data_IF_872396438113
#
_entry.id   IF_872396438113
#
_cell.length_a   1.000
_cell.length_b   1.000
_cell.length_c   1.000
_cell.angle_alpha   90.00
_cell.angle_beta   90.00
_cell.angle_gamma   90.00
#
_symmetry.space_group_name_H-M   'P 1'
#
loop_
_entity.id
_entity.type
_entity.pdbx_description
1 polymer ?
#
# COMPACT_ATOMS: atom_id res chain seq x y z
N UNK A 1 20.37 -4.41 -3.86
CA UNK A 1 21.86 -4.34 -4.88
C UNK A 1 23.16 -4.93 -4.56
N UNK A 2 23.45 -4.46 -3.40
CA UNK A 2 24.91 -4.68 -2.79
C UNK A 2 25.44 -5.98 -2.49
N UNK A 3 23.83 -7.00 -2.62
CA UNK A 3 24.45 -8.55 -2.35
C UNK A 3 24.71 -9.13 -3.24
N UNK A 4 23.84 -8.49 -4.48
CA UNK A 4 23.47 -9.28 -5.94
C UNK A 4 24.94 -8.94 -6.29
N UNK A 5 25.60 -7.63 -6.55
CA UNK A 5 26.40 -7.18 -7.22
C UNK A 5 27.81 -8.08 -6.12
N UNK A 6 27.78 -8.20 -4.93
CA UNK A 6 28.85 -9.09 -4.42
C UNK A 6 29.11 -10.62 -4.59
N UNK A 7 27.46 -11.31 -5.27
CA UNK A 7 27.66 -12.90 -5.20
C UNK A 7 27.92 -12.64 -6.52
N UNK A 8 28.01 -11.20 -7.48
CA UNK A 8 27.98 -11.90 -9.20
C UNK A 8 26.45 -12.75 -9.59
N UNK A 9 25.72 -12.44 -9.06
CA UNK A 9 24.58 -13.71 -9.41
C UNK A 9 23.32 -13.07 -9.16
N UNK A 10 21.78 -13.47 -9.35
CA UNK A 10 20.74 -13.25 -9.20
C UNK A 10 19.86 -13.75 -8.26
N UNK A 11 18.65 -13.63 -7.10
CA UNK A 11 17.92 -14.00 -6.09
C UNK A 11 17.94 -15.00 -6.90
N UNK A 12 18.11 -16.64 -6.47
CA UNK A 12 17.18 -17.57 -6.50
C UNK A 12 15.64 -17.59 -6.07
N UNK A 13 15.35 -17.11 -4.51
CA UNK A 13 14.45 -17.20 -4.18
C UNK A 13 13.81 -15.57 -3.54
N UNK A 14 13.00 -15.03 -3.53
CA UNK A 14 12.56 -13.53 -3.01
C UNK A 14 11.28 -13.77 -2.05
N UNK A 15 11.56 -13.29 -0.99
CA UNK A 15 10.26 -13.26 -0.28
C UNK A 15 9.94 -11.84 -0.29
N UNK A 16 8.45 -12.04 -0.34
CA UNK A 16 7.73 -10.38 -0.12
C UNK A 16 6.31 -10.76 0.77
N UNK A 17 5.45 -9.46 1.37
CA UNK A 17 5.13 -9.80 2.48
C UNK A 17 3.32 -9.52 1.01
N UNK A 18 2.50 -10.10 1.48
CA UNK A 18 1.01 -9.94 0.99
C UNK A 18 1.03 -8.34 0.73
N UNK A 19 0.53 -8.26 -0.98
CA UNK A 19 0.41 -7.09 -1.49
C UNK A 19 0.21 -6.97 -2.41
N UNK A 20 -0.60 -5.73 -3.10
CA UNK A 20 -0.91 -5.93 -4.69
C UNK A 20 0.46 -5.74 -5.22
N UNK A 21 1.26 -4.69 -4.66
CA UNK A 21 2.26 -4.16 -5.49
C UNK A 21 3.35 -5.54 -6.06
N UNK A 22 3.33 -6.04 -4.77
CA UNK A 22 4.16 -7.41 -4.81
C UNK A 22 4.10 -8.63 -5.78
N UNK A 23 2.57 -7.96 -6.05
CA UNK A 23 2.27 -9.68 -7.32
C UNK A 23 3.41 -8.92 -9.15
N UNK A 24 3.68 -7.69 -8.67
CA UNK A 24 4.62 -7.31 -9.81
C UNK A 24 6.03 -8.43 -9.69
N UNK A 25 6.52 -7.72 -8.64
CA UNK A 25 7.52 -9.14 -8.11
C UNK A 25 7.77 -10.17 -8.31
N UNK A 26 6.52 -10.88 -7.65
CA UNK A 26 6.39 -12.33 -8.04
C UNK A 26 6.53 -12.61 -9.66
N UNK A 27 5.41 -12.18 -10.45
CA UNK A 27 5.24 -12.29 -11.47
C UNK A 27 6.57 -12.10 -12.37
N UNK A 28 7.84 -11.04 -11.96
CA UNK A 28 9.05 -10.80 -12.55
C UNK A 28 10.17 -11.87 -12.51
N UNK A 29 9.87 -12.10 -10.92
CA UNK A 29 11.02 -13.42 -10.08
C UNK A 29 10.56 -14.98 -11.08
N UNK A 30 9.46 -14.83 -10.99
CA UNK A 30 9.28 -16.25 -11.54
C UNK A 30 9.65 -16.35 -13.26
N UNK A 31 9.52 -15.26 -14.48
CA UNK A 31 9.56 -14.70 -15.35
C UNK A 31 11.04 -15.23 -15.67
N UNK A 32 11.83 -14.61 -14.70
CA UNK A 32 13.29 -14.54 -14.98
C UNK A 32 13.97 -16.04 -14.68
N UNK A 33 13.04 -16.93 -14.06
CA UNK A 33 13.50 -18.57 -13.46
C UNK A 33 13.25 -19.04 -14.41
N UNK A 34 12.08 -18.84 -15.38
CA UNK A 34 11.65 -19.86 -16.21
C UNK A 34 12.52 -21.06 -16.83
N UNK A 35 13.78 -20.73 -17.19
CA UNK A 35 14.74 -21.24 -17.78
C UNK A 35 16.11 -22.01 -17.22
N UNK A 36 15.18 -21.77 -15.52
CA UNK A 36 16.38 -22.43 -14.51
C UNK A 36 15.52 -23.76 -14.76
N UNK A 37 16.52 -25.02 -15.08
CA UNK A 37 16.12 -26.17 -15.12
C UNK A 37 16.34 -26.89 -13.48
N UNK A 38 15.59 -26.09 -12.41
CA UNK A 38 16.01 -26.90 -10.91
C UNK A 38 14.31 -27.16 -10.49
N UNK A 39 13.46 -27.18 -10.89
CA UNK A 39 12.06 -27.41 -11.32
C UNK A 39 11.38 -26.62 -9.79
N UNK A 40 11.91 -25.55 -9.60
CA UNK A 40 11.89 -24.24 -8.18
C UNK A 40 11.09 -23.26 -8.93
N UNK A 41 10.35 -23.22 -9.91
CA UNK A 41 9.82 -22.03 -10.95
C UNK A 41 8.53 -21.04 -9.67
N UNK A 42 7.93 -22.39 -9.59
CA UNK A 42 6.75 -21.22 -7.94
C UNK A 42 7.22 -21.22 -6.58
N UNK A 43 8.24 -21.67 -6.47
CA UNK A 43 9.31 -22.01 -5.16
C UNK A 43 9.99 -20.21 -5.26
N UNK A 44 10.06 -19.80 -6.56
CA UNK A 44 11.02 -18.91 -6.54
C UNK A 44 10.53 -17.46 -6.00
N UNK A 45 8.99 -17.60 -5.41
CA UNK A 45 8.83 -16.31 -4.61
C UNK A 45 8.29 -16.69 -3.53
N UNK A 46 8.36 -16.48 -2.30
CA UNK A 46 7.46 -17.06 -1.01
C UNK A 46 6.99 -15.28 -0.43
N UNK A 47 5.09 -15.97 -0.04
CA UNK A 47 5.09 -14.62 0.54
C UNK A 47 5.17 -15.01 2.43
N UNK A 48 5.78 -13.77 2.95
CA UNK A 48 5.28 -13.81 4.00
C UNK A 48 4.66 -12.61 5.29
N UNK A 49 4.52 -13.10 6.34
CA UNK A 49 3.94 -11.72 7.01
C UNK A 49 5.06 -10.43 7.21
N UNK A 50 4.59 -9.93 7.16
CA UNK A 50 4.96 -7.91 7.27
C UNK A 50 4.91 -7.97 8.55
N UNK A 51 5.93 -8.55 9.50
CA UNK A 51 5.91 -8.52 10.87
C UNK A 51 6.49 -7.10 11.24
N UNK A 52 7.18 -6.74 10.73
CA UNK A 52 7.73 -5.05 11.01
C UNK A 52 6.33 -4.36 10.62
N UNK A 53 5.37 -4.24 9.63
CA UNK A 53 4.66 -3.06 9.56
C UNK A 53 3.23 -3.54 9.92
N UNK A 54 2.96 -4.69 10.56
CA UNK A 54 1.17 -4.81 11.58
C UNK A 54 1.15 -3.90 12.43
N UNK A 55 2.12 -3.22 13.36
CA UNK A 55 1.43 -2.21 14.45
C UNK A 55 1.22 -1.53 13.40
N UNK A 56 1.61 -0.68 12.54
CA UNK A 56 1.31 0.54 11.55
C UNK A 56 -0.06 -0.19 10.73
N UNK A 57 -0.33 -0.71 10.48
CA UNK A 57 -1.11 -1.37 9.47
C UNK A 57 -2.37 -1.57 10.44
N UNK A 58 -2.27 -2.05 11.54
CA UNK A 58 -3.68 -2.22 12.25
C UNK A 58 -4.11 -0.81 12.90
N UNK A 59 -3.20 0.25 13.59
CA UNK A 59 -3.41 1.78 13.71
C UNK A 59 -4.24 2.29 12.78
N UNK A 60 -3.64 1.82 11.52
CA UNK A 60 -4.42 2.82 10.07
C UNK A 60 -5.75 2.13 10.16
N UNK A 61 -5.61 0.62 9.97
CA UNK A 61 -7.74 0.24 10.50
C UNK A 61 -7.67 0.76 10.62
N UNK A 62 -7.69 0.99 12.23
CA UNK A 62 -8.69 1.58 13.60
C UNK A 62 -9.22 2.79 13.45
N UNK A 63 -7.65 3.95 12.87
CA UNK A 63 -7.55 5.45 12.25
C UNK A 63 -8.98 5.39 11.15
N UNK A 64 -8.96 4.10 10.09
CA UNK A 64 -9.94 4.47 9.29
C UNK A 64 -11.63 4.31 9.78
N UNK A 65 -11.97 3.25 10.34
CA UNK A 65 -12.98 2.71 11.00
C UNK A 65 -13.52 3.63 11.90
N UNK A 66 -12.91 4.48 13.06
CA UNK A 66 -13.21 5.19 13.47
C UNK A 66 -13.19 6.50 13.17
N UNK A 67 -11.64 7.15 12.78
CA UNK A 67 -12.30 8.56 12.20
C UNK A 67 -12.05 8.86 10.88
N UNK A 68 -12.02 8.16 9.71
CA UNK A 68 -11.34 8.39 8.49
C UNK A 68 -12.55 8.59 7.36
N UNK A 69 -13.13 7.29 8.07
CA UNK A 69 -14.09 6.67 6.35
C UNK A 69 -14.90 7.56 6.29
N UNK A 70 -15.73 8.26 6.91
CA UNK A 70 -16.45 9.66 6.57
C UNK A 70 -16.26 10.34 5.57
N UNK A 71 -14.37 10.74 5.74
CA UNK A 71 -13.95 11.50 4.74
C UNK A 71 -13.18 11.17 3.27
N UNK A 72 -12.82 9.87 3.89
CA UNK A 72 -12.58 9.55 2.82
C UNK A 72 -13.45 8.80 1.35
N UNK A 73 -14.74 8.67 1.98
CA UNK A 73 -15.93 8.88 1.11
C UNK A 73 -16.66 10.13 0.40
N UNK A 74 -16.45 10.89 1.26
CA UNK A 74 -16.72 12.12 0.92
C UNK A 74 -16.36 12.58 -0.64
N UNK A 75 -14.64 12.75 -0.16
CA UNK A 75 -13.54 13.03 -1.02
C UNK A 75 -13.27 12.20 -2.30
N UNK A 76 -13.73 10.66 -1.66
CA UNK A 76 -13.92 9.63 -3.40
C UNK A 76 -15.16 10.12 -3.76
N UNK A 77 -16.06 10.81 -3.68
CA UNK A 77 -17.56 11.54 -3.73
C UNK A 77 -17.14 12.23 -5.08
N UNK A 78 -16.54 13.33 -4.66
CA UNK A 78 -16.09 14.42 -5.11
C UNK A 78 -15.34 14.12 -6.48
N UNK A 79 -14.17 13.36 -6.36
CA UNK A 79 -13.48 12.49 -7.42
C UNK A 79 -14.14 11.99 -8.47
N UNK A 80 -15.49 11.23 -8.22
CA UNK A 80 -16.29 10.50 -8.86
C UNK A 80 -16.82 11.31 -9.99
N UNK A 81 -17.41 12.65 -9.18
CA UNK A 81 -18.27 13.30 -9.61
C UNK A 81 -17.87 14.18 -10.80
N UNK A 82 -16.27 14.27 -11.01
CA UNK A 82 -15.65 14.84 -11.69
C UNK A 82 -15.52 16.08 -11.28
N UNK A 83 -15.19 16.70 -9.86
CA UNK A 83 -15.25 17.98 -9.13
C UNK A 83 -13.60 18.00 -8.52
N UNK A 84 -12.66 16.47 -8.28
CA UNK A 84 -12.33 16.84 -7.88
C UNK A 84 -10.95 15.89 -8.70
N UNK A 85 -9.73 16.28 -9.32
CA UNK A 85 -8.95 16.06 -10.69
C UNK A 85 -7.82 15.59 -9.70
N UNK A 86 -7.21 15.98 -8.59
CA UNK A 86 -6.38 15.35 -7.42
C UNK A 86 -4.92 16.43 -7.94
N UNK A 87 -5.42 17.24 -9.05
CA UNK A 87 -4.68 18.54 -8.90
C UNK A 87 -3.88 19.23 -7.56
N UNK A 88 -2.98 20.21 -7.86
CA UNK A 88 -2.46 21.01 -6.82
C UNK A 88 -3.41 22.09 -6.62
N UNK A 89 -4.06 22.59 -7.24
CA UNK A 89 -5.57 23.50 -6.68
C UNK A 89 -6.40 22.91 -5.69
N UNK A 90 -6.78 21.55 -6.42
CA UNK A 90 -7.75 21.01 -5.92
C UNK A 90 -7.17 20.39 -4.57
N UNK A 91 -6.12 19.79 -4.14
CA UNK A 91 -5.34 19.60 -2.53
C UNK A 91 -5.73 20.76 -1.78
N UNK A 92 -5.20 21.90 -2.57
CA UNK A 92 -5.01 23.15 -1.49
C UNK A 92 -6.35 23.64 -1.00
N UNK A 93 -7.42 23.66 -1.96
CA UNK A 93 -8.81 24.03 -1.82
C UNK A 93 -9.47 22.78 -0.41
N UNK A 94 -9.28 21.52 -0.57
CA UNK A 94 -9.83 21.09 0.32
C UNK A 94 -9.06 20.58 1.65
N UNK A 95 -7.98 21.14 1.29
CA UNK A 95 -6.80 21.07 3.13
C UNK A 95 -7.76 22.53 3.27
N UNK A 96 -7.84 23.91 2.53
CA UNK A 96 -7.90 25.15 2.77
C UNK A 96 -9.19 25.40 3.84
N UNK A 97 -10.26 24.29 3.09
CA UNK A 97 -11.94 24.18 3.71
C UNK A 97 -11.95 23.10 4.86
N UNK A 98 -11.36 22.05 4.46
CA UNK A 98 -11.79 21.08 5.48
C UNK A 98 -10.32 20.58 6.39
N UNK A 99 -9.34 20.84 6.68
CA UNK A 99 -8.11 20.89 7.78
C UNK A 99 -8.51 21.13 8.62
N UNK A 100 -9.09 22.24 8.90
CA UNK A 100 -9.54 22.88 10.42
C UNK A 100 -10.54 21.96 11.14
N UNK A 101 -11.97 21.77 10.05
CA UNK A 101 -12.86 20.58 10.38
C UNK A 101 -12.72 19.32 10.71
N UNK A 102 -11.29 18.73 10.06
CA UNK A 102 -10.86 17.09 10.35
C UNK A 102 -9.68 17.56 11.49
N UNK A 103 -9.19 18.53 12.10
CA UNK A 103 -8.27 18.10 12.97
C UNK A 103 -9.40 18.62 14.46
N UNK A 104 -10.26 19.01 14.27
CA UNK A 104 -11.33 19.34 15.33
C UNK A 104 -12.01 18.64 15.62
N UNK A 105 -12.73 17.80 14.66
CA UNK A 105 -13.60 16.51 14.58
C UNK A 105 -13.28 15.72 15.94
N UNK A 106 -13.64 15.83 16.98
CA UNK A 106 -13.90 15.00 18.24
C UNK A 106 -15.13 13.67 17.62
N UNK A 107 -14.60 12.58 17.26
CA UNK A 107 -15.65 11.37 17.70
C UNK A 107 -16.35 11.47 19.01
N UNK A 108 -17.51 11.98 18.30
CA UNK A 108 -18.92 11.87 19.04
C UNK A 108 -19.28 10.59 19.59
N UNK A 109 -18.14 9.97 20.80
CA UNK A 109 -18.58 9.17 21.22
C UNK A 109 -19.90 8.55 21.56
N UNK A 110 -20.28 7.51 21.06
CA UNK A 110 -22.42 7.00 21.15
C UNK A 110 -22.08 7.58 22.49
N UNK A 111 -22.76 7.87 23.06
CA UNK A 111 -23.66 6.82 24.82
C UNK A 111 -24.70 5.66 24.23
#
# INVERSE_FOLDING_TARGET
MKTVESLGGCPRIVRGDPGTENGHVRDFQRFLRRNVHDGMLIESYVEGASTANQRIESWWGFLRKECMEFWISLFGDLKDNGIYDGGFLDKSLLQFCFMGIIQVSRLKSKE
#
